data_IF_431282552867
#
_entry.id   IF_431282552867
#
_cell.length_a   1.000
_cell.length_b   1.000
_cell.length_c   1.000
_cell.angle_alpha   90.00
_cell.angle_beta   90.00
_cell.angle_gamma   90.00
#
_symmetry.space_group_name_H-M   'P 1'
#
loop_
_entity.id
_entity.type
_entity.pdbx_description
1 polymer ?
#
# COMPACT_ATOMS: atom_id res chain seq x y z
N UNK A 1 -14.65 11.36 -4.09
CA UNK A 1 -13.81 11.15 -3.48
C UNK A 1 -13.14 12.41 -3.34
N UNK A 2 -12.48 13.01 -2.31
CA UNK A 2 -12.07 13.96 -1.63
C UNK A 2 -11.01 13.56 -0.41
N UNK A 3 -9.55 14.22 -0.87
CA UNK A 3 -8.81 13.96 -0.21
C UNK A 3 -7.66 15.14 -0.06
N UNK A 4 -7.17 15.34 1.08
CA UNK A 4 -6.75 16.01 1.93
C UNK A 4 -5.71 16.20 3.16
N UNK A 5 -5.54 17.08 3.97
CA UNK A 5 -5.45 17.32 5.41
C UNK A 5 -6.62 17.93 5.99
N UNK A 6 -6.87 17.92 7.21
CA UNK A 6 -7.66 18.33 8.31
C UNK A 6 -7.14 18.02 8.78
N UNK A 7 -7.55 18.62 10.53
CA UNK A 7 -6.97 18.84 11.88
C UNK A 7 -7.88 17.89 12.55
N UNK A 8 -7.15 16.69 13.52
CA UNK A 8 -7.44 16.10 14.30
C UNK A 8 -8.32 16.79 15.82
N UNK A 9 -7.46 17.91 16.14
CA UNK A 9 -7.68 18.83 17.43
C UNK A 9 -6.20 19.80 17.50
N UNK A 10 -5.23 18.72 17.31
CA UNK A 10 -3.76 19.24 17.35
C UNK A 10 -2.82 19.11 15.98
N UNK A 11 -3.28 18.42 15.37
CA UNK A 11 -1.87 17.99 14.24
C UNK A 11 -2.96 17.91 12.94
N UNK A 12 -2.27 18.19 11.97
CA UNK A 12 -2.87 18.19 10.82
C UNK A 12 -2.20 16.38 10.59
N UNK A 13 -3.43 15.93 9.67
CA UNK A 13 -3.37 14.56 9.38
C UNK A 13 -4.18 14.05 8.06
N UNK A 14 -3.63 12.51 7.92
CA UNK A 14 -4.65 12.30 6.25
C UNK A 14 -6.34 12.54 6.40
N UNK A 15 -6.69 13.36 5.20
CA UNK A 15 -8.33 13.04 5.82
C UNK A 15 -8.47 12.49 4.07
N UNK A 16 -9.41 11.74 3.94
CA UNK A 16 -10.39 11.79 3.16
C UNK A 16 -11.94 11.74 2.98
N UNK A 17 -13.00 12.02 2.49
CA UNK A 17 -14.52 12.08 2.57
C UNK A 17 -15.17 11.36 1.33
N UNK A 18 -15.95 10.23 1.38
CA UNK A 18 -16.21 9.83 -0.17
C UNK A 18 -17.79 10.10 -0.31
N UNK A 19 -18.44 10.65 -1.57
CA UNK A 19 -19.28 10.99 -1.75
C UNK A 19 -20.09 9.88 -2.17
N UNK A 20 -21.70 9.26 -2.55
CA UNK A 20 -22.18 8.62 -3.47
C UNK A 20 -22.35 9.12 -4.88
N UNK A 21 -22.95 8.31 -5.49
CA UNK A 21 -23.25 8.65 -7.00
C UNK A 21 -24.30 9.66 -6.54
N UNK A 22 -25.06 10.11 -5.96
CA UNK A 22 -26.02 11.08 -5.85
C UNK A 22 -25.48 12.29 -5.56
N UNK A 23 -24.42 12.32 -4.82
CA UNK A 23 -23.23 13.68 -4.82
C UNK A 23 -23.78 13.65 -2.96
N UNK A 24 -24.48 12.79 -2.34
CA UNK A 24 -24.39 12.82 -0.79
C UNK A 24 -23.68 11.95 -0.43
N UNK A 25 -23.04 12.55 1.24
CA UNK A 25 -22.05 11.87 2.04
C UNK A 25 -22.17 10.27 1.84
N UNK A 26 -21.23 9.66 1.46
CA UNK A 26 -21.71 7.97 1.81
C UNK A 26 -20.88 8.01 2.47
N UNK A 27 -21.73 7.83 4.10
CA UNK A 27 -21.55 7.58 5.79
C UNK A 27 -21.30 5.97 5.88
N UNK A 28 -21.46 5.17 5.22
CA UNK A 28 -20.78 3.64 4.90
C UNK A 28 -19.31 3.55 4.93
N UNK A 29 -18.58 4.86 4.43
CA UNK A 29 -17.26 5.08 4.48
C UNK A 29 -16.57 5.51 5.61
N UNK A 30 -15.57 4.74 6.17
CA UNK A 30 -15.16 5.10 7.70
C UNK A 30 -16.10 5.36 8.30
N UNK A 31 -16.28 6.69 9.32
CA UNK A 31 -16.66 7.31 10.68
C UNK A 31 -17.55 8.50 10.03
N UNK A 32 -19.10 8.09 9.48
CA UNK A 32 -19.89 9.00 8.80
C UNK A 32 -19.12 9.82 7.56
N UNK A 33 -18.61 9.29 6.59
CA UNK A 33 -18.25 8.96 5.23
C UNK A 33 -16.49 9.76 5.41
N UNK A 34 -16.11 10.15 6.86
CA UNK A 34 -14.92 10.41 6.78
C UNK A 34 -13.62 9.28 7.14
N UNK A 35 -12.12 9.69 6.84
CA UNK A 35 -11.41 8.74 7.67
C UNK A 35 -10.57 10.30 7.57
N UNK A 36 -9.80 9.46 8.51
CA UNK A 36 -8.41 10.76 9.40
C UNK A 36 -7.36 9.69 10.35
N UNK A 37 -6.49 10.05 9.46
CA UNK A 37 -5.29 9.27 10.12
C UNK A 37 -4.16 9.79 10.19
N UNK A 38 -3.05 9.31 11.09
CA UNK A 38 -1.88 10.08 11.40
C UNK A 38 -0.86 9.27 11.67
N UNK A 39 0.18 9.75 11.09
CA UNK A 39 1.92 9.15 10.87
C UNK A 39 1.74 9.13 12.87
N UNK A 40 2.81 8.24 13.31
CA UNK A 40 3.16 8.68 14.69
C UNK A 40 3.43 10.10 15.03
N UNK A 41 4.20 10.62 14.72
CA UNK A 41 4.46 12.16 14.84
C UNK A 41 3.69 13.26 15.01
N UNK A 42 2.27 13.06 14.28
CA UNK A 42 1.03 14.26 13.22
C UNK A 42 2.12 15.34 12.45
N UNK A 43 1.59 16.39 12.18
CA UNK A 43 1.94 16.74 11.33
C UNK A 43 1.60 16.55 9.59
N UNK A 44 1.15 14.98 9.71
CA UNK A 44 1.06 14.72 7.78
C UNK A 44 0.08 15.38 7.39
N UNK A 45 0.65 15.56 5.82
CA UNK A 45 -0.25 16.25 4.68
C UNK A 45 -0.34 14.78 3.33
N UNK A 46 -1.88 14.71 3.57
CA UNK A 46 -1.94 13.96 2.12
C UNK A 46 -2.31 15.28 0.40
N UNK A 47 -1.86 15.01 -0.38
CA UNK A 47 -1.74 15.77 -1.67
C UNK A 47 -2.27 15.38 -2.57
N UNK A 48 -2.24 14.35 -2.82
CA UNK A 48 -2.65 13.22 -4.14
C UNK A 48 -3.86 11.74 -3.44
N UNK A 49 -5.11 11.55 -4.19
CA UNK A 49 -5.67 10.34 -3.89
C UNK A 49 -5.82 9.75 -5.24
N UNK A 50 -5.51 7.92 -5.44
CA UNK A 50 -6.26 7.69 -6.54
C UNK A 50 -6.82 6.17 -5.90
N UNK A 51 -7.60 5.20 -6.61
CA UNK A 51 -8.52 4.49 -6.76
C UNK A 51 -7.98 3.29 -7.62
N UNK A 52 -7.89 1.86 -6.78
CA UNK A 52 -6.77 0.90 -7.18
C UNK A 52 -8.37 0.47 -7.97
N UNK A 53 -8.08 -0.38 -9.04
CA UNK A 53 -9.33 -1.55 -9.86
C UNK A 53 -10.02 -2.14 -8.78
N UNK A 54 -9.24 -2.92 -7.82
CA UNK A 54 -9.86 -3.82 -6.54
C UNK A 54 -10.68 -2.65 -5.70
N UNK A 55 -10.83 -1.75 -5.69
CA UNK A 55 -11.65 -0.59 -4.87
C UNK A 55 -10.99 0.38 -3.87
N UNK A 56 -9.64 -0.22 -3.30
CA UNK A 56 -8.70 0.05 -2.33
C UNK A 56 -8.47 1.63 -2.74
N UNK A 57 -8.39 2.92 -1.67
CA UNK A 57 -7.90 3.89 -2.12
C UNK A 57 -6.58 4.32 -1.07
N UNK A 58 -5.57 4.97 -2.06
CA UNK A 58 -4.49 5.45 -1.77
C UNK A 58 -4.39 6.74 -1.44
N UNK A 59 -3.82 7.45 -0.71
CA UNK A 59 -3.60 8.60 -0.51
C UNK A 59 -2.02 9.14 -0.08
N UNK A 60 -1.80 9.81 -1.32
CA UNK A 60 -0.27 9.72 -1.14
C UNK A 60 0.41 11.56 -0.51
N UNK A 61 1.25 11.54 0.39
CA UNK A 61 1.97 13.30 0.65
C UNK A 61 2.95 13.01 1.40
N UNK A 62 2.86 13.86 2.44
CA UNK A 62 3.94 13.61 3.19
C UNK A 62 3.68 13.41 4.97
N UNK A 63 4.83 12.96 5.80
CA UNK A 63 4.18 12.35 7.10
C UNK A 63 5.88 12.87 7.94
N UNK A 64 5.58 13.87 8.99
CA UNK A 64 6.84 14.02 10.17
C UNK A 64 7.17 12.65 10.56
N UNK A 65 8.23 12.79 10.50
CA UNK A 65 8.91 11.23 10.91
C UNK A 65 9.30 11.39 12.50
N UNK A 66 9.41 12.53 12.89
CA UNK A 66 10.31 13.20 14.53
C UNK A 66 11.14 14.21 13.98
N UNK A 67 11.61 14.11 13.03
CA UNK A 67 12.93 15.04 12.75
C UNK A 67 12.30 16.03 11.35
N UNK A 68 12.04 15.28 10.44
CA UNK A 68 11.77 15.85 8.98
C UNK A 68 10.55 15.33 8.28
N UNK A 69 10.01 15.44 7.67
CA UNK A 69 8.80 15.56 6.62
C UNK A 69 9.71 14.13 5.36
N UNK A 70 8.77 13.11 5.05
CA UNK A 70 9.31 11.95 4.24
C UNK A 70 7.91 11.52 3.23
N UNK A 71 8.24 10.88 2.26
CA UNK A 71 7.06 10.83 1.43
C UNK A 71 7.21 9.70 1.93
N UNK A 72 5.32 9.96 1.72
CA UNK A 72 4.06 8.89 2.85
C UNK A 72 2.97 8.68 2.45
N UNK A 73 2.80 7.11 2.08
CA UNK A 73 1.56 6.94 1.36
C UNK A 73 0.51 5.94 2.69
N UNK A 74 -0.77 6.15 2.47
CA UNK A 74 -1.59 5.36 3.19
C UNK A 74 -2.46 4.26 2.43
N UNK A 75 -3.05 3.49 2.52
CA UNK A 75 -4.00 3.24 1.77
C UNK A 75 -5.02 2.54 2.65
N UNK A 76 -6.20 2.67 2.31
CA UNK A 76 -7.38 1.98 2.71
C UNK A 76 -8.24 0.93 2.03
N UNK A 77 -9.04 0.57 2.78
CA UNK A 77 -10.07 -1.19 1.95
C UNK A 77 -11.20 -0.21 1.80
N UNK A 78 -11.86 -0.78 0.81
CA UNK A 78 -13.12 0.23 0.02
C UNK A 78 -14.30 0.95 1.60
N UNK A 79 -14.39 0.19 2.86
CA UNK A 79 -14.70 0.47 4.04
C UNK A 79 -14.21 1.42 4.79
N UNK A 80 -13.28 2.36 4.37
CA UNK A 80 -12.29 3.30 4.60
C UNK A 80 -11.69 3.12 5.82
N UNK A 81 -11.43 1.29 6.07
CA UNK A 81 -10.11 0.93 6.77
C UNK A 81 -9.10 0.38 6.80
N UNK A 82 -8.14 1.34 7.27
CA UNK A 82 -6.22 0.53 6.54
C UNK A 82 -6.01 -0.71 6.34
N UNK A 83 -5.77 -0.61 5.47
CA UNK A 83 -5.52 -1.58 4.75
C UNK A 83 -4.08 -2.42 5.21
N UNK A 84 -3.94 -2.87 6.14
CA UNK A 84 -2.66 -3.96 7.13
C UNK A 84 -2.06 -4.55 5.85
N UNK A 85 -2.33 -5.21 4.94
CA UNK A 85 -1.53 -5.45 3.93
C UNK A 85 -0.61 -4.25 3.42
N UNK A 86 -0.50 -3.32 3.49
CA UNK A 86 -0.01 -2.30 2.66
C UNK A 86 1.28 -1.69 3.50
N UNK A 87 2.22 -1.87 3.50
CA UNK A 87 3.38 -1.69 4.13
C UNK A 87 3.68 -2.27 5.74
N UNK A 88 3.05 -0.90 6.97
CA UNK A 88 3.33 -1.11 8.23
C UNK A 88 1.74 -0.70 8.48
N UNK A 89 0.86 -1.38 8.88
CA UNK A 89 -0.21 -1.41 8.93
C UNK A 89 -1.04 -0.23 8.42
N UNK A 90 -0.66 -0.55 7.22
CA UNK A 90 -1.36 0.74 5.69
C UNK A 90 -0.88 1.31 5.49
N UNK A 91 0.56 1.94 5.82
CA UNK A 91 1.53 3.15 5.54
C UNK A 91 2.55 2.35 5.14
N UNK A 92 3.29 3.38 4.30
CA UNK A 92 4.49 3.47 3.80
C UNK A 92 5.20 4.78 4.02
N UNK A 93 6.09 5.06 4.71
CA UNK A 93 7.00 6.24 5.05
C UNK A 93 8.69 5.94 4.50
N UNK A 94 8.88 6.78 3.20
CA UNK A 94 10.49 6.54 2.93
C UNK A 94 11.03 7.86 2.69
N UNK A 95 12.13 7.91 3.05
CA UNK A 95 13.25 8.30 3.75
C UNK A 95 14.10 8.72 2.61
N UNK A 96 14.84 9.23 1.53
CA UNK A 96 15.45 8.87 0.32
C UNK A 96 16.84 9.72 0.38
N UNK A 97 16.69 10.29 1.48
CA UNK A 97 18.22 11.83 0.98
C UNK A 97 18.50 11.86 2.69
N UNK A 98 18.67 10.59 3.62
CA UNK A 98 19.19 10.46 5.03
C UNK A 98 19.01 11.34 5.98
N UNK A 99 17.83 11.78 5.79
CA UNK A 99 17.76 13.06 6.89
C UNK A 99 17.90 14.46 6.44
N UNK A 100 18.50 14.59 5.73
CA UNK A 100 19.18 16.16 4.75
C UNK A 100 18.30 17.32 4.32
N UNK A 101 17.27 16.85 4.69
CA UNK A 101 16.02 17.51 4.49
C UNK A 101 14.60 17.27 4.31
N UNK A 102 13.80 17.82 3.76
CA UNK A 102 12.17 18.07 3.62
C UNK A 102 12.14 17.30 1.93
N UNK A 103 10.84 15.44 2.61
CA UNK A 103 10.91 15.44 1.09
C UNK A 103 9.01 15.23 1.04
N UNK A 104 8.84 15.19 0.04
CA UNK A 104 7.30 15.63 -0.04
C UNK A 104 6.65 15.03 -1.51
N UNK A 105 5.95 13.84 -1.65
CA UNK A 105 5.44 13.53 -2.48
C UNK A 105 4.08 14.64 -2.53
N UNK A 106 3.96 15.10 -3.86
CA UNK A 106 2.94 15.89 -4.75
C UNK A 106 1.54 15.09 -5.27
N UNK A 107 2.41 14.57 -6.53
CA UNK A 107 1.48 13.34 -7.14
C UNK A 107 1.41 12.34 -6.80
N UNK A 108 0.62 11.47 -7.18
CA UNK A 108 0.53 9.59 -7.10
C UNK A 108 -0.09 9.27 -8.72
N UNK A 109 -0.02 8.51 -9.31
CA UNK A 109 -0.53 7.61 -9.92
C UNK A 109 -0.55 6.16 -9.99
N UNK A 110 -1.03 5.44 -10.40
CA UNK A 110 -1.27 4.06 -10.80
C UNK A 110 -0.73 3.57 -12.16
N UNK A 111 0.64 2.43 -11.55
CA UNK A 111 0.66 2.32 -13.26
C UNK A 111 -0.23 0.86 -14.04
N UNK A 112 -0.07 0.12 -14.96
CA UNK A 112 -1.14 -0.42 -15.62
C UNK A 112 -0.64 -1.89 -15.20
N UNK A 113 0.39 -2.06 -14.62
CA UNK A 113 0.68 -3.26 -13.51
C UNK A 113 0.63 -3.14 -11.79
N UNK A 114 -0.16 -1.85 -11.59
CA UNK A 114 -0.90 -1.70 -10.05
C UNK A 114 0.14 -1.17 -9.09
N UNK A 115 1.37 -0.96 -9.90
CA UNK A 115 2.38 -0.11 -9.05
C UNK A 115 2.00 1.60 -8.84
N UNK A 116 2.67 1.63 -7.93
CA UNK A 116 2.23 3.37 -6.94
C UNK A 116 3.10 3.58 -7.53
N UNK A 117 3.42 5.15 -8.19
CA UNK A 117 4.40 6.08 -8.74
C UNK A 117 3.62 7.41 -7.90
N UNK A 118 4.84 7.70 -7.01
CA UNK A 118 4.53 9.01 -5.87
C UNK A 118 5.96 9.99 -6.88
N UNK A 119 5.64 11.21 -6.83
CA UNK A 119 6.32 12.39 -7.35
C UNK A 119 6.79 13.04 -6.65
N UNK A 120 7.27 14.02 -6.60
CA UNK A 120 7.45 15.37 -5.63
C UNK A 120 8.92 16.07 -5.46
N UNK A 121 8.89 16.54 -4.81
CA UNK A 121 10.30 17.10 -4.22
C UNK A 121 11.13 16.49 -3.03
N UNK A 122 13.08 16.45 -3.62
CA UNK A 122 13.81 16.18 -2.24
C UNK A 122 14.82 17.16 -2.17
N UNK A 123 15.08 17.05 -0.81
CA UNK A 123 15.81 18.10 -0.60
C UNK A 123 17.49 17.31 -0.59
N UNK A 124 18.46 17.73 -1.30
CA UNK A 124 19.74 16.93 -1.41
C UNK A 124 20.81 17.26 -0.66
N UNK A 125 20.63 18.14 0.53
CA UNK A 125 21.22 19.40 1.04
C UNK A 125 22.19 20.37 0.48
N UNK A 126 21.04 20.72 -0.41
CA UNK A 126 22.18 22.42 -0.88
C UNK A 126 20.53 22.80 -1.36
N UNK A 127 20.17 21.98 -2.23
CA UNK A 127 18.07 22.48 -2.97
C UNK A 127 17.55 21.88 -2.78
N UNK A 128 16.60 22.07 -3.33
CA UNK A 128 15.32 21.01 -3.75
C UNK A 128 15.31 20.08 -5.45
N UNK A 129 15.04 19.05 -5.23
CA UNK A 129 15.69 18.46 -6.77
C UNK A 129 13.93 17.62 -6.98
N UNK A 130 13.52 17.33 -8.34
CA UNK A 130 12.50 16.47 -8.41
C UNK A 130 12.62 15.21 -8.29
N UNK A 131 11.68 14.32 -7.31
CA UNK A 131 11.88 13.42 -7.38
C UNK A 131 11.31 12.26 -7.08
N UNK A 132 11.39 10.70 -7.58
CA UNK A 132 10.27 9.89 -7.80
C UNK A 132 10.37 8.73 -7.13
N UNK A 133 9.16 8.07 -6.67
CA UNK A 133 9.50 6.82 -5.60
C UNK A 133 8.37 5.84 -6.78
N UNK A 134 8.52 4.05 -6.42
CA UNK A 134 7.83 3.60 -7.15
C UNK A 134 8.04 2.39 -6.40
N UNK A 135 6.30 2.40 -5.53
CA UNK A 135 6.28 1.12 -4.64
C UNK A 135 5.12 0.51 -5.25
N UNK A 136 5.10 -0.72 -4.64
CA UNK A 136 4.65 -2.39 -4.88
C UNK A 136 3.29 -1.73 -4.12
N UNK A 137 1.76 -1.44 -5.28
CA UNK A 137 0.83 -1.52 -4.87
C UNK A 137 -0.05 -2.28 -4.03
N UNK A 138 0.61 -3.07 -3.99
CA UNK A 138 0.55 -4.50 -3.10
C UNK A 138 0.92 -5.43 -3.74
N UNK A 139 -0.11 -6.55 -3.51
CA UNK A 139 0.35 -8.08 -4.23
C UNK A 139 -0.69 -8.16 -5.63
N UNK A 140 -0.07 -7.17 -6.22
CA UNK A 140 -0.25 -7.25 -7.83
C UNK A 140 -1.42 -6.18 -8.16
N UNK A 141 -1.97 -5.30 -7.40
CA UNK A 141 -3.37 -4.54 -7.76
C UNK A 141 -4.40 -5.05 -8.08
N UNK A 142 -4.39 -6.52 -7.89
CA UNK A 142 -5.79 -7.52 -8.05
C UNK A 142 -6.94 -7.65 -7.22
N UNK A 143 -8.12 -8.01 -7.45
CA UNK A 143 -8.94 -8.12 -6.54
C UNK A 143 -9.16 -8.32 -5.07
N UNK A 144 -8.55 -9.77 -5.02
CA UNK A 144 -8.51 -10.69 -4.75
C UNK A 144 -6.92 -11.04 -4.03
N UNK A 145 -5.95 -10.31 -4.04
CA UNK A 145 -4.78 -10.66 -3.87
C UNK A 145 -4.28 -10.28 -2.88
N UNK A 146 -3.75 -10.88 -1.79
CA UNK A 146 -3.32 -10.83 -0.44
C UNK A 146 -1.63 -11.38 -0.44
N UNK A 147 -0.93 -11.00 0.67
CA UNK A 147 0.37 -11.35 0.72
C UNK A 147 0.55 -12.96 1.48
N UNK A 148 -0.96 -13.62 1.81
CA UNK A 148 -0.99 -14.75 2.44
C UNK A 148 -1.08 -15.26 1.15
N UNK A 149 -0.11 -15.90 1.12
CA UNK A 149 -0.10 -16.63 -0.60
C UNK A 149 -0.52 -18.44 0.27
N UNK A 150 0.12 -18.56 1.08
CA UNK A 150 -1.08 -20.26 1.45
C UNK A 150 -2.31 -20.21 1.47
N UNK A 151 -2.79 -18.98 2.31
CA UNK A 151 -4.23 -18.54 2.36
C UNK A 151 -4.61 -19.12 4.03
N UNK A 152 -3.76 -19.27 5.22
CA UNK A 152 -4.09 -19.79 6.58
C UNK A 152 -4.20 -18.70 6.86
N UNK A 153 -4.86 -17.35 7.00
CA UNK A 153 -5.28 -16.25 7.40
C UNK A 153 -3.99 -15.08 7.83
N UNK A 154 -3.30 -15.50 7.79
CA UNK A 154 -1.52 -15.02 8.27
C UNK A 154 -0.45 -14.58 7.25
N UNK A 155 -0.01 -13.51 7.43
CA UNK A 155 1.17 -13.42 6.33
C UNK A 155 2.55 -13.65 7.11
N UNK A 156 3.43 -15.12 6.63
CA UNK A 156 4.32 -15.15 7.74
C UNK A 156 5.75 -14.84 6.61
N UNK A 157 6.61 -14.76 7.44
CA UNK A 157 8.18 -14.71 7.17
C UNK A 157 8.34 -16.05 6.38
N UNK A 158 8.44 -17.13 7.07
CA UNK A 158 8.81 -18.35 6.93
C UNK A 158 7.88 -19.10 5.80
N UNK A 159 6.59 -18.87 5.93
CA UNK A 159 5.83 -18.99 4.15
C UNK A 159 5.43 -18.30 3.18
N UNK A 160 4.72 -17.42 3.48
CA UNK A 160 4.15 -16.59 2.50
C UNK A 160 5.63 -15.42 1.87
N UNK A 161 6.27 -15.01 2.91
CA UNK A 161 7.30 -13.99 1.97
C UNK A 161 8.58 -15.03 1.53
N UNK A 162 8.39 -16.33 1.89
CA UNK A 162 9.95 -16.73 1.62
C UNK A 162 8.94 -17.32 -0.04
N UNK A 163 7.87 -17.67 -0.02
CA UNK A 163 7.40 -18.26 -1.56
C UNK A 163 7.19 -17.20 -2.38
N UNK A 164 6.70 -15.69 -1.83
CA UNK A 164 6.89 -14.31 -2.55
C UNK A 164 8.33 -13.93 -3.57
N UNK A 165 9.45 -14.04 -2.09
CA UNK A 165 10.78 -13.93 -2.15
C UNK A 165 10.83 -15.19 -3.81
N UNK A 166 10.86 -16.37 -3.83
CA UNK A 166 11.39 -17.61 -4.36
C UNK A 166 10.86 -17.24 -5.79
N UNK A 167 9.40 -16.92 -5.99
CA UNK A 167 8.79 -16.29 -7.34
C UNK A 167 9.41 -15.32 -7.71
N UNK A 168 9.71 -14.21 -6.98
CA UNK A 168 10.26 -12.66 -7.59
C UNK A 168 11.31 -12.69 -7.98
N UNK A 169 12.39 -14.04 -7.58
CA UNK A 169 13.89 -14.56 -7.93
C UNK A 169 13.41 -14.93 -9.22
N UNK A 170 12.09 -15.38 -9.88
CA UNK A 170 11.67 -16.31 -11.02
C UNK A 170 12.01 -17.75 -10.84
N UNK A 171 11.93 -18.24 -9.38
CA UNK A 171 11.69 -19.42 -8.89
C UNK A 171 9.89 -19.89 -9.77
N UNK A 172 10.05 -21.12 -10.20
CA UNK A 172 8.47 -21.87 -10.21
C UNK A 172 8.65 -23.22 -10.10
N UNK A 173 7.55 -23.76 -10.26
CA UNK A 173 6.87 -25.05 -9.85
C UNK A 173 7.25 -25.31 -8.47
N UNK A 174 7.27 -26.70 -8.35
CA UNK A 174 7.01 -27.38 -6.89
C UNK A 174 8.38 -26.82 -5.82
N UNK A 175 9.61 -25.98 -7.08
CA UNK A 175 11.00 -25.36 -5.92
C UNK A 175 10.28 -24.21 -4.94
N UNK A 176 9.20 -23.59 -5.67
CA UNK A 176 8.74 -22.33 -4.71
C UNK A 176 7.99 -22.62 -3.30
N UNK A 177 7.79 -24.25 -2.96
CA UNK A 177 7.12 -24.44 -1.89
C UNK A 177 8.37 -25.78 -1.43
N UNK A 178 9.10 -26.18 -1.69
CA UNK A 178 9.96 -27.12 -1.63
C UNK A 178 10.55 -26.12 -0.23
N UNK A 179 10.97 -27.76 1.32
CA UNK A 179 11.07 -27.13 2.71
C UNK A 179 9.94 -26.31 3.27
N UNK A 180 9.32 -25.69 2.69
CA UNK A 180 8.11 -24.97 3.69
C UNK A 180 7.26 -25.89 4.66
N UNK A 181 7.16 -25.53 5.65
CA UNK A 181 6.20 -26.35 6.63
C UNK A 181 5.10 -25.71 6.71
N UNK A 182 3.66 -25.88 5.87
CA UNK A 182 2.01 -24.80 6.12
C UNK A 182 1.47 -25.47 7.08
N UNK A 183 1.17 -24.72 7.87
CA UNK A 183 -0.21 -24.82 8.74
C UNK A 183 -1.18 -25.55 8.46
N UNK A 184 -1.62 -26.71 9.36
CA UNK A 184 -2.91 -26.89 9.52
C UNK A 184 -4.14 -26.15 8.38
N UNK A 185 -3.92 -24.62 8.48
CA UNK A 185 -5.49 -24.00 8.15
C UNK A 185 -4.60 -23.22 7.05
N UNK A 186 -4.02 -23.84 6.03
CA UNK A 186 -3.75 -23.57 4.85
C UNK A 186 -4.15 -23.76 3.56
N UNK A 187 -5.08 -23.36 2.90
CA UNK A 187 -5.62 -23.87 2.28
C UNK A 187 -5.32 -23.62 0.69
N UNK A 188 -3.74 -23.50 0.34
CA UNK A 188 -2.97 -23.31 -0.79
C UNK A 188 -1.58 -24.35 -0.32
N UNK A 189 -1.71 -25.24 -0.13
CA UNK A 189 -0.48 -25.94 0.14
C UNK A 189 0.44 -26.49 -0.76
N UNK A 190 0.32 -26.79 -1.94
CA UNK A 190 1.21 -26.94 -3.45
C UNK A 190 0.75 -25.69 -4.21
N UNK A 191 2.39 -26.49 -5.04
CA UNK A 191 2.53 -24.98 -6.46
C UNK A 191 1.06 -25.41 -7.06
N UNK A 192 0.77 -26.27 -7.46
CA UNK A 192 -0.99 -25.96 -8.32
C UNK A 192 -2.14 -24.71 -7.98
N UNK A 193 -2.19 -25.07 -7.05
CA UNK A 193 -3.35 -24.31 -5.49
C UNK A 193 -2.54 -22.66 -5.76
N UNK A 194 -1.11 -22.57 -5.36
CA UNK A 194 -0.85 -21.37 -5.35
C UNK A 194 -0.53 -20.59 -6.86
N UNK A 195 0.02 -21.29 -7.64
CA UNK A 195 -0.03 -20.79 -8.93
C UNK A 195 -1.40 -20.21 -9.65
N UNK A 196 -2.77 -21.44 -9.54
CA UNK A 196 -3.63 -20.56 -9.75
C UNK A 196 -4.32 -19.56 -9.04
N UNK A 197 -3.86 -19.26 -7.54
CA UNK A 197 -4.07 -18.15 -6.91
C UNK A 197 -3.02 -16.98 -7.97
N UNK A 198 -2.42 -17.30 -7.87
CA UNK A 198 -1.33 -16.06 -8.10
C UNK A 198 -1.60 -15.55 -9.86
N UNK A 199 -2.16 -16.49 -10.43
CA UNK A 199 -2.59 -16.07 -11.75
C UNK A 199 -3.97 -15.57 -11.68
N UNK A 200 -5.05 -15.83 -11.02
CA UNK A 200 -6.59 -16.21 -10.93
C UNK A 200 -6.27 -14.58 -10.42
N UNK A 201 -6.15 -14.64 -8.83
CA UNK A 201 -6.52 -13.91 -8.43
C UNK A 201 -5.59 -12.34 -7.76
N UNK A 202 -4.16 -12.60 -8.20
CA UNK A 202 -3.16 -11.97 -8.51
C UNK A 202 -2.95 -11.19 -9.47
N UNK A 203 -3.36 -11.75 -10.70
CA UNK A 203 -3.00 -11.40 -12.19
C UNK A 203 -1.49 -11.42 -12.82
N UNK A 204 -1.07 -12.23 -12.13
CA UNK A 204 0.88 -13.03 -12.43
C UNK A 204 0.93 -13.43 -13.75
N UNK A 205 1.75 -13.16 -14.92
CA UNK A 205 1.85 -13.79 -15.82
C UNK A 205 3.20 -14.56 -15.33
N UNK A 206 2.89 -15.90 -14.66
CA UNK A 206 3.93 -17.22 -14.52
C UNK A 206 4.47 -17.48 -16.00
N UNK A 207 5.36 -17.72 -16.04
CA UNK A 207 5.90 -18.22 -17.26
C UNK A 207 6.17 -19.84 -16.88
N UNK A 208 5.74 -21.05 -18.10
CA UNK A 208 5.85 -22.00 -17.57
C UNK A 208 7.06 -22.89 -17.70
#
# INVERSE_FOLDING_TARGET
MVAGHCRDGTNDVFCALRYGSDGLVDVSFGTNGWVKTTSAFGADRSQAVALQEDGKIVLAGYCYNGYLYDFCALRYRDDGSLDSTFGVGGKIMTTMTGNSGLEQARALAIQPDGKLLLAGVCANGQNYDFCALRYDGGPFGYKNCSLDIDGDGLVLATTDSLMHTRIALGITGPAVVNGITFRPTATRNTWPLIRDYLVTQCGMSLVQ
#
